data_IF_912566013245
#
_entry.id   IF_912566013245
#
_cell.length_a   1.000
_cell.length_b   1.000
_cell.length_c   1.000
_cell.angle_alpha   90.00
_cell.angle_beta   90.00
_cell.angle_gamma   90.00
#
_symmetry.space_group_name_H-M   'P 1'
#
loop_
_entity.id
_entity.type
_entity.pdbx_description
1 polymer ?
#
# COMPACT_ATOMS: atom_id res chain seq x y z
N UNK A 1 48.78 19.38 3.02
CA UNK A 1 48.89 18.20 1.79
C UNK A 1 47.89 16.72 2.24
N UNK A 2 47.75 16.85 3.30
CA UNK A 2 46.46 16.00 4.70
C UNK A 2 44.55 16.27 4.02
N UNK A 3 44.69 17.60 3.92
CA UNK A 3 42.91 18.06 3.40
C UNK A 3 42.84 17.97 2.23
N UNK A 4 43.71 17.24 1.21
CA UNK A 4 43.17 17.12 0.16
C UNK A 4 42.71 15.66 -0.07
N UNK A 5 43.41 15.07 0.48
CA UNK A 5 42.92 13.43 0.13
C UNK A 5 41.93 13.25 1.63
N UNK A 6 41.70 13.67 2.49
CA UNK A 6 40.20 13.53 3.14
C UNK A 6 39.27 13.79 2.40
N UNK A 7 38.99 14.82 1.68
CA UNK A 7 37.94 15.61 0.36
C UNK A 7 37.56 14.72 -0.12
N UNK A 8 38.88 14.12 -1.03
CA UNK A 8 38.63 13.63 -2.05
C UNK A 8 38.50 11.94 -1.80
N UNK A 9 38.36 11.23 -0.09
CA UNK A 9 38.03 10.20 0.15
C UNK A 9 36.35 10.31 0.53
N UNK A 10 35.83 11.09 0.55
CA UNK A 10 34.45 11.58 0.99
C UNK A 10 33.66 11.70 -0.16
N UNK A 11 34.17 12.36 -1.17
CA UNK A 11 33.65 12.39 -2.39
C UNK A 11 33.59 11.06 -3.23
N UNK A 12 34.46 10.47 -3.15
CA UNK A 12 34.07 9.14 -3.32
C UNK A 12 33.35 7.91 -3.00
N UNK A 13 33.25 8.19 -1.84
CA UNK A 13 32.40 7.44 -0.88
C UNK A 13 31.29 7.90 -1.14
N UNK A 14 30.89 9.31 -1.36
CA UNK A 14 29.21 9.73 -1.52
C UNK A 14 29.04 9.38 -3.32
N UNK A 15 30.22 9.30 -4.17
CA UNK A 15 29.41 8.84 -5.81
C UNK A 15 29.63 7.60 -5.45
N UNK A 16 30.07 6.68 -4.68
CA UNK A 16 29.85 4.96 -4.60
C UNK A 16 28.07 4.97 -3.83
N UNK A 17 27.93 5.67 -2.55
CA UNK A 17 26.89 5.58 -2.44
C UNK A 17 25.74 6.27 -3.20
N UNK A 18 25.71 7.16 -3.49
CA UNK A 18 25.06 7.65 -4.85
C UNK A 18 24.63 7.09 -5.81
N UNK A 19 25.62 6.28 -6.30
CA UNK A 19 25.31 4.67 -7.89
C UNK A 19 24.90 3.84 -7.02
N UNK A 20 24.80 3.18 -5.73
CA UNK A 20 23.90 2.06 -4.57
C UNK A 20 22.84 2.57 -4.84
N UNK A 21 22.80 3.69 -4.11
CA UNK A 21 20.67 4.62 -4.21
C UNK A 21 20.78 4.35 -5.49
N UNK A 22 21.11 5.06 -6.30
CA UNK A 22 20.52 4.70 -7.66
C UNK A 22 19.79 3.25 -8.39
N UNK A 23 20.77 2.81 -8.10
CA UNK A 23 20.85 0.94 -8.51
C UNK A 23 19.79 0.33 -7.92
N UNK A 24 19.45 1.01 -5.84
CA UNK A 24 18.05 1.08 -5.69
C UNK A 24 17.03 1.10 -5.99
N UNK A 25 17.21 2.23 -6.68
CA UNK A 25 15.99 2.86 -6.83
C UNK A 25 15.34 2.53 -8.61
N UNK A 26 16.59 1.71 -9.20
CA UNK A 26 16.28 1.53 -10.41
C UNK A 26 15.04 0.41 -10.45
N UNK A 27 14.09 0.95 -11.52
CA UNK A 27 13.11 0.10 -11.27
C UNK A 27 13.04 -1.11 -12.73
N UNK A 28 13.41 -2.52 -12.10
CA UNK A 28 13.74 -3.88 -12.75
C UNK A 28 12.43 -3.94 -13.66
N UNK A 29 12.80 -4.24 -15.17
CA UNK A 29 11.62 -4.39 -15.79
C UNK A 29 11.47 -5.72 -15.85
N UNK A 30 10.11 -6.96 -15.53
CA UNK A 30 10.08 -7.85 -16.04
C UNK A 30 9.64 -8.76 -17.61
N UNK A 31 8.57 -7.70 -18.17
CA UNK A 31 8.12 -7.56 -18.96
C UNK A 31 7.87 -6.49 -19.75
N UNK A 32 8.10 -6.65 -21.03
CA UNK A 32 8.10 -4.91 -22.29
C UNK A 32 7.20 -5.58 -23.24
N UNK A 33 5.74 -4.88 -22.67
CA UNK A 33 4.46 -4.60 -23.89
C UNK A 33 4.79 -4.00 -25.00
N UNK A 34 4.77 -4.42 -26.32
CA UNK A 34 4.59 -2.97 -27.49
C UNK A 34 3.13 -3.35 -27.62
N UNK A 35 2.40 -2.08 -27.29
CA UNK A 35 0.54 -1.69 -27.60
C UNK A 35 1.01 -0.61 -28.69
N UNK A 36 0.22 -0.41 -29.55
CA UNK A 36 -0.13 0.49 -30.89
C UNK A 36 1.52 1.40 -31.01
N UNK A 37 2.49 0.91 -30.77
CA UNK A 37 3.48 1.36 -31.24
C UNK A 37 4.66 1.89 -30.22
N UNK A 38 3.78 2.12 -28.44
CA UNK A 38 4.36 2.14 -27.64
C UNK A 38 5.02 1.13 -26.76
N UNK A 39 5.93 1.50 -26.23
CA UNK A 39 6.77 0.15 -25.17
C UNK A 39 6.21 0.56 -23.73
N UNK A 40 5.63 -0.47 -23.45
CA UNK A 40 4.95 -0.47 -21.87
C UNK A 40 6.25 -1.49 -21.35
N UNK A 41 7.24 -0.93 -20.43
CA UNK A 41 7.87 -1.44 -19.44
C UNK A 41 7.37 -1.60 -17.75
N UNK A 42 6.81 -2.82 -17.96
CA UNK A 42 6.31 -3.57 -16.46
C UNK A 42 7.43 -3.69 -15.32
N UNK A 43 6.87 -3.14 -14.10
CA UNK A 43 8.19 -3.27 -13.20
C UNK A 43 7.47 -4.59 -12.68
N UNK A 44 8.95 -5.07 -12.04
CA UNK A 44 9.04 -6.00 -10.87
C UNK A 44 8.03 -5.71 -10.23
N UNK A 45 7.67 -4.77 -9.30
CA UNK A 45 7.29 -3.93 -8.41
C UNK A 45 5.88 -4.43 -8.38
N UNK A 46 4.90 -3.86 -9.57
CA UNK A 46 3.61 -4.24 -10.40
C UNK A 46 3.08 -5.78 -10.64
N UNK A 47 4.13 -6.44 -10.59
CA UNK A 47 3.71 -8.06 -10.71
C UNK A 47 4.04 -8.51 -9.28
N UNK A 48 4.38 -8.31 -8.53
CA UNK A 48 4.60 -8.70 -6.98
C UNK A 48 3.16 -8.24 -6.23
N UNK A 49 3.08 -7.10 -7.12
CA UNK A 49 1.88 -6.02 -6.70
C UNK A 49 0.38 -7.22 -6.86
N UNK A 50 0.24 -7.58 -8.41
CA UNK A 50 -0.91 -8.53 -8.51
C UNK A 50 -1.08 -9.81 -7.64
N UNK A 51 0.21 -10.13 -7.40
CA UNK A 51 0.50 -11.70 -6.62
C UNK A 51 -0.01 -11.40 -5.49
N UNK A 52 0.04 -10.51 -4.69
CA UNK A 52 -0.19 -10.17 -3.50
C UNK A 52 -1.78 -9.70 -3.80
N UNK A 53 -2.36 -9.00 -4.30
CA UNK A 53 -3.29 -8.68 -4.08
C UNK A 53 -4.31 -10.19 -4.71
N UNK A 54 -3.95 -10.95 -5.54
CA UNK A 54 -4.07 -12.46 -5.80
C UNK A 54 -4.47 -13.38 -4.25
N UNK A 55 -3.39 -13.24 -3.68
CA UNK A 55 -3.25 -13.77 -2.22
C UNK A 55 -4.37 -13.08 -0.75
N UNK A 56 -4.24 -11.74 -1.09
CA UNK A 56 -5.34 -11.19 -0.71
C UNK A 56 -6.49 -11.69 -0.46
N UNK A 57 -6.84 -11.69 -2.11
CA UNK A 57 -8.59 -12.06 -2.79
C UNK A 57 -8.51 -13.88 -2.14
N UNK A 58 -7.47 -14.36 -2.68
CA UNK A 58 -7.90 -15.97 -2.37
C UNK A 58 -8.08 -16.19 -0.62
N UNK A 59 -7.27 -15.55 0.22
CA UNK A 59 -7.15 -15.55 1.41
C UNK A 59 -8.59 -15.18 1.92
N UNK A 60 -9.47 -14.00 1.20
CA UNK A 60 -10.34 -13.44 1.92
C UNK A 60 -11.84 -14.46 1.62
N UNK A 61 -11.27 -15.16 0.10
CA UNK A 61 -12.55 -15.92 -0.07
C UNK A 61 -12.62 -17.36 0.92
N UNK A 62 -11.12 -17.45 0.67
CA UNK A 62 -11.24 -18.76 1.72
C UNK A 62 -11.65 -19.03 3.51
N UNK A 63 -11.30 -17.64 3.84
CA UNK A 63 -11.74 -17.48 5.40
C UNK A 63 -13.24 -17.22 4.99
N UNK A 64 -13.67 -16.14 4.16
CA UNK A 64 -15.20 -15.83 4.42
C UNK A 64 -15.82 -17.17 4.26
N UNK A 65 -15.50 -18.36 3.40
CA UNK A 65 -15.85 -19.35 2.79
C UNK A 65 -16.81 -20.35 4.17
N UNK A 66 -17.45 -20.36 3.77
CA UNK A 66 -18.60 -21.52 5.09
C UNK A 66 -18.51 -20.83 6.31
N UNK A 67 -18.57 -19.17 6.59
CA UNK A 67 -19.21 -18.59 7.55
C UNK A 67 -20.21 -19.20 8.26
N UNK A 68 -19.71 -19.55 9.87
CA UNK A 68 -21.44 -19.99 10.51
C UNK A 68 -21.44 -19.19 11.95
N UNK A 69 -22.41 -18.71 12.29
CA UNK A 69 -22.49 -17.88 13.72
C UNK A 69 -22.36 -18.97 14.63
N UNK A 70 -23.05 -20.38 14.30
CA UNK A 70 -22.69 -21.17 15.79
C UNK A 70 -21.82 -22.32 15.09
N UNK A 71 -20.84 -22.85 15.70
CA UNK A 71 -19.80 -23.58 15.56
C UNK A 71 -18.68 -23.04 14.91
N UNK A 72 -17.99 -21.91 15.20
CA UNK A 72 -17.48 -21.25 14.04
C UNK A 72 -15.80 -22.25 14.10
N UNK A 73 -15.53 -22.36 12.83
CA UNK A 73 -14.21 -22.97 13.03
C UNK A 73 -13.08 -22.63 13.01
N UNK A 74 -12.04 -22.46 13.41
CA UNK A 74 -10.36 -22.66 14.15
C UNK A 74 -9.87 -20.87 12.63
N UNK A 75 -10.39 -21.28 11.29
CA UNK A 75 -10.22 -20.53 10.62
C UNK A 75 -11.03 -19.36 10.59
N UNK A 76 -12.25 -19.37 10.65
CA UNK A 76 -13.02 -18.65 10.78
C UNK A 76 -12.54 -17.02 12.11
N UNK A 77 -12.09 -17.77 13.01
CA UNK A 77 -11.92 -17.30 14.57
C UNK A 77 -10.71 -16.87 14.69
N UNK A 78 -9.70 -17.16 13.57
CA UNK A 78 -7.99 -16.15 12.91
C UNK A 78 -8.66 -15.13 12.16
N UNK A 79 -9.48 -15.24 11.31
CA UNK A 79 -9.71 -14.11 10.63
C UNK A 79 -10.45 -13.03 10.98
N UNK A 80 -11.34 -13.40 11.73
CA UNK A 80 -12.04 -12.60 12.51
C UNK A 80 -11.82 -11.91 13.89
N UNK A 81 -10.62 -12.32 14.66
CA UNK A 81 -9.86 -11.71 15.55
C UNK A 81 -8.59 -10.63 14.42
N UNK A 82 -7.80 -11.13 13.68
CA UNK A 82 -7.28 -10.30 12.51
C UNK A 82 -7.86 -8.99 12.07
N UNK A 83 -9.08 -9.13 11.86
CA UNK A 83 -9.75 -7.96 10.71
C UNK A 83 -10.54 -7.31 11.74
N UNK A 84 -11.10 -7.54 13.53
CA UNK A 84 -11.54 -6.93 14.62
C UNK A 84 -10.28 -6.18 14.81
N UNK A 85 -8.86 -6.73 15.08
CA UNK A 85 -7.49 -5.47 15.90
C UNK A 85 -7.26 -4.83 14.89
N UNK A 86 -7.29 -5.05 13.47
CA UNK A 86 -6.67 -4.16 12.38
C UNK A 86 -7.99 -2.69 12.39
N UNK A 87 -9.22 -3.44 11.83
CA UNK A 87 -10.43 -2.50 12.25
C UNK A 87 -10.41 -1.58 13.69
N UNK A 88 -10.36 -2.28 14.38
CA UNK A 88 -10.21 -1.42 16.43
C UNK A 88 -8.94 -0.38 16.14
N UNK A 89 -7.74 -0.95 15.60
CA UNK A 89 -6.68 0.38 15.76
C UNK A 89 -6.70 1.17 15.00
N UNK A 90 -7.65 1.18 13.71
CA UNK A 90 -7.79 1.65 12.36
C UNK A 90 -9.17 2.96 13.08
N UNK A 91 -10.08 2.45 13.61
CA UNK A 91 -11.34 2.97 14.04
C UNK A 91 -10.66 4.13 15.38
N UNK A 92 -9.32 3.60 16.35
CA UNK A 92 -8.56 4.10 17.39
C UNK A 92 -8.34 5.33 17.04
N UNK A 93 -7.84 5.29 16.23
CA UNK A 93 -6.96 6.17 15.13
C UNK A 93 -7.51 7.45 14.39
N UNK A 94 -8.85 7.37 13.76
CA UNK A 94 -9.58 8.06 13.45
C UNK A 94 -10.81 8.54 13.84
N UNK A 95 -10.77 7.89 15.17
CA UNK A 95 -11.75 8.41 15.84
C UNK A 95 -13.63 8.22 14.64
N UNK A 96 -14.59 8.93 15.52
CA UNK A 96 -16.13 8.76 14.89
C UNK A 96 -16.47 9.70 13.80
N UNK A 97 -15.74 10.41 13.39
CA UNK A 97 -16.17 11.48 12.32
C UNK A 97 -15.46 10.34 10.92
N UNK A 98 -14.77 9.50 11.38
CA UNK A 98 -13.53 8.97 10.05
C UNK A 98 -14.23 7.34 9.97
N UNK A 99 -15.25 6.71 10.44
CA UNK A 99 -15.90 5.17 10.29
C UNK A 99 -15.95 5.02 9.26
N UNK A 100 -16.34 5.95 8.09
CA UNK A 100 -17.08 5.65 6.50
C UNK A 100 -15.47 5.41 6.55
N UNK A 101 -14.43 5.59 6.21
CA UNK A 101 -12.97 5.41 5.74
C UNK A 101 -12.09 4.20 6.41
N UNK A 102 -12.97 3.36 7.73
CA UNK A 102 -11.81 2.48 8.34
C UNK A 102 -11.95 1.41 7.66
N UNK A 103 -13.22 0.38 6.51
CA UNK A 103 -12.87 -0.39 5.68
C UNK A 103 -11.54 -0.19 5.24
N UNK A 104 -11.61 1.14 4.34
CA UNK A 104 -10.46 1.40 3.30
C UNK A 104 -9.17 1.58 4.08
N UNK A 105 -8.68 2.15 4.57
CA UNK A 105 -7.80 2.11 5.57
C UNK A 105 -7.12 0.89 6.12
N UNK A 106 -8.52 0.00 6.87
CA UNK A 106 -7.90 -1.23 7.39
C UNK A 106 -7.38 -2.26 5.79
N UNK A 107 -8.08 -2.12 4.43
CA UNK A 107 -7.33 -2.65 3.40
C UNK A 107 -5.63 -2.53 3.09
N UNK A 108 -5.89 -0.82 2.84
CA UNK A 108 -4.82 -0.46 2.65
C UNK A 108 -3.51 -0.99 3.74
N UNK A 109 -4.32 -0.99 5.15
CA UNK A 109 -2.90 -1.51 6.27
C UNK A 109 -2.32 -2.90 5.89
N UNK A 110 -3.34 -3.75 5.62
CA UNK A 110 -3.17 -4.94 5.56
C UNK A 110 -2.55 -5.03 3.95
N UNK A 111 -2.67 -3.81 3.13
CA UNK A 111 -1.69 -4.34 2.06
C UNK A 111 -0.39 -4.21 2.16
N UNK A 112 -0.51 -2.95 2.73
CA UNK A 112 1.06 -2.69 3.25
C UNK A 112 1.66 -3.59 4.04
N UNK A 113 0.96 -4.23 5.03
CA UNK A 113 1.39 -5.13 5.84
C UNK A 113 2.27 -6.70 5.06
N UNK A 114 1.33 -6.58 4.50
CA UNK A 114 1.83 -8.37 3.85
C UNK A 114 2.54 -7.69 2.51
N UNK A 115 2.72 -6.44 1.77
CA UNK A 115 3.69 -6.41 1.17
C UNK A 115 5.64 -6.18 1.97
N UNK A 116 5.36 -6.23 3.34
CA UNK A 116 6.37 -6.38 3.85
C UNK A 116 6.74 -7.52 4.17
N UNK A 117 6.11 -7.77 5.17
CA UNK A 117 6.57 -9.37 5.08
C UNK A 117 6.41 -10.08 3.42
N UNK A 118 6.54 -9.90 2.60
CA UNK A 118 6.81 -10.37 1.24
C UNK A 118 8.62 -9.54 0.96
N UNK A 119 8.42 -9.17 1.83
CA UNK A 119 9.90 -8.19 1.30
C UNK A 119 10.64 -8.72 2.17
N UNK A 120 10.44 -9.82 2.93
CA UNK A 120 11.42 -10.59 3.81
C UNK A 120 11.39 -11.83 3.51
N UNK A 121 10.65 -12.26 2.85
CA UNK A 121 11.05 -13.53 1.76
C UNK A 121 11.73 -13.39 0.74
N UNK A 122 12.34 -12.30 0.53
CA UNK A 122 13.74 -11.98 -0.40
C UNK A 122 12.87 -11.32 -1.80
N UNK A 123 11.30 -11.42 -1.98
CA UNK A 123 10.79 -10.54 -3.29
C UNK A 123 10.85 -8.83 -3.20
N UNK A 124 11.00 -8.22 -4.03
CA UNK A 124 11.45 -6.59 -4.31
C UNK A 124 9.87 -6.40 -3.83
N UNK A 125 9.77 -5.35 -2.37
CA UNK A 125 9.28 -5.28 -1.93
C UNK A 125 8.08 -3.67 -2.64
N UNK A 126 6.89 -4.02 -2.97
CA UNK A 126 6.08 -2.93 -3.61
C UNK A 126 6.10 -2.03 -3.02
N UNK A 127 6.42 -1.78 -1.65
CA UNK A 127 6.48 -0.12 -1.17
C UNK A 127 7.45 0.46 -1.54
N UNK A 128 8.30 -0.25 -1.83
CA UNK A 128 9.89 0.17 -1.69
C UNK A 128 9.93 1.18 -3.19
N UNK A 129 8.67 0.83 -4.05
CA UNK A 129 8.32 1.78 -5.42
C UNK A 129 8.08 2.65 -5.34
N UNK A 130 8.78 4.07 -5.91
CA UNK A 130 8.36 4.71 -5.79
C UNK A 130 6.48 5.54 -6.14
N UNK A 131 6.73 4.93 -7.89
CA UNK A 131 5.72 4.90 -8.40
C UNK A 131 3.91 4.21 -7.30
N UNK A 132 4.50 3.35 -7.15
CA UNK A 132 3.23 2.08 -6.36
C UNK A 132 2.73 2.86 -5.13
N UNK A 133 3.86 3.91 -4.14
CA UNK A 133 3.56 4.26 -3.02
C UNK A 133 2.88 6.15 -3.34
N UNK A 134 3.22 6.48 -4.58
CA UNK A 134 2.75 7.77 -5.07
C UNK A 134 1.39 7.44 -5.27
N UNK A 135 1.13 6.22 -6.33
CA UNK A 135 -0.08 5.46 -6.60
C UNK A 135 -1.34 5.51 -5.52
N UNK A 136 -0.90 4.82 -4.72
CA UNK A 136 -1.87 4.71 -3.36
C UNK A 136 -1.75 6.27 -2.31
N UNK A 137 -0.89 7.04 -2.25
CA UNK A 137 -1.40 7.99 -1.70
C UNK A 137 -2.17 9.13 -2.60
N UNK A 138 -2.24 9.14 -3.77
CA UNK A 138 -3.16 9.96 -4.59
C UNK A 138 -4.30 8.82 -4.35
N UNK A 139 -4.56 7.79 -4.39
CA UNK A 139 -6.06 7.13 -4.51
C UNK A 139 -6.50 7.28 -3.15
N UNK A 140 -5.52 7.37 -1.90
CA UNK A 140 -6.20 8.12 -0.72
C UNK A 140 -6.68 9.60 -0.66
N UNK A 141 -6.04 9.94 -0.92
CA UNK A 141 -6.42 11.79 -0.77
C UNK A 141 -7.65 11.86 -1.88
N UNK A 142 -8.06 11.28 -3.35
CA UNK A 142 -9.48 11.24 -3.50
C UNK A 142 -10.27 10.92 -3.30
N UNK A 143 -10.13 10.11 -2.29
CA UNK A 143 -11.34 8.99 -1.61
C UNK A 143 -11.33 9.87 -0.86
N UNK A 144 -10.50 10.20 0.13
CA UNK A 144 -10.80 11.04 1.24
C UNK A 144 -11.48 12.29 0.92
N UNK A 145 -10.99 13.31 -0.04
CA UNK A 145 -11.18 14.51 -0.23
C UNK A 145 -13.08 14.23 -0.87
N UNK A 146 -12.93 13.34 -1.89
CA UNK A 146 -14.19 13.48 -2.39
C UNK A 146 -15.41 13.27 -1.47
N UNK A 147 -15.16 12.06 -0.47
CA UNK A 147 -15.84 12.20 0.81
C UNK A 147 -16.49 13.33 1.21
N UNK A 148 -15.15 13.99 1.71
CA UNK A 148 -15.59 15.09 2.65
C UNK A 148 -16.33 16.29 1.69
N UNK A 149 -16.05 16.62 0.57
CA UNK A 149 -16.92 17.24 -0.21
C UNK A 149 -18.33 16.81 -0.22
N UNK A 150 -18.87 15.83 -0.24
CA UNK A 150 -20.11 15.18 -0.26
C UNK A 150 -20.45 15.16 1.15
N UNK A 151 -19.67 15.12 2.12
CA UNK A 151 -20.50 15.74 3.66
C UNK A 151 -20.62 16.97 3.46
N UNK A 152 -19.76 17.85 3.27
CA UNK A 152 -20.25 19.30 3.55
C UNK A 152 -20.77 19.77 2.46
N UNK A 153 -21.43 19.34 1.28
CA UNK A 153 -22.54 19.66 0.65
C UNK A 153 -23.94 18.53 0.69
N UNK A 154 -23.79 18.10 1.69
CA UNK A 154 -24.56 17.46 2.65
C UNK A 154 -25.35 18.12 3.57
N UNK A 155 -24.35 18.45 4.04
CA UNK A 155 -24.72 19.56 5.24
C UNK A 155 -24.93 20.85 5.18
N UNK A 156 -24.50 21.24 4.43
CA UNK A 156 -25.26 23.04 3.27
C UNK A 156 -26.44 22.76 2.73
N UNK A 157 -27.19 21.14 2.57
CA UNK A 157 -28.62 21.23 1.63
C UNK A 157 -29.35 20.96 2.82
N UNK A 158 -28.65 20.06 3.87
CA UNK A 158 -29.75 20.42 4.95
C UNK A 158 -30.29 21.66 5.54
N UNK A 159 -28.73 22.25 5.81
CA UNK A 159 -29.17 23.98 6.70
C UNK A 159 -29.83 25.08 5.82
N UNK A 160 -29.89 24.92 4.31
CA UNK A 160 -30.55 25.70 3.27
C UNK A 160 -32.52 25.15 3.22
N UNK A 161 -32.64 23.73 3.73
CA UNK A 161 -33.60 23.49 3.70
C UNK A 161 -34.48 23.47 4.72
N UNK A 162 -33.91 24.15 5.76
CA UNK A 162 -34.65 24.68 7.25
C UNK A 162 -34.98 26.31 7.20
#
# INVERSE_FOLDING_TARGET
>A
MKVNIFRMKGSENMGDIAGELIKELEVETVFSFKIAGYKIDVAESVVVTWIIMAVLILAAIILTRNLKVHNISKRQAVAEVIVTKLTGMVENMIGPAGKSFVPYLTTVLLYIGVSNIIGLFGLKSPTKDLNVTIALSLMSIIIIEGNGVNCIAWQLSKVLLQ
#
